data_IF_035021643954
#
_entry.id   IF_035021643954
#
_cell.length_a   1.000
_cell.length_b   1.000
_cell.length_c   1.000
_cell.angle_alpha   90.00
_cell.angle_beta   90.00
_cell.angle_gamma   90.00
#
_symmetry.space_group_name_H-M   'P 1'
#
loop_
_entity.id
_entity.type
_entity.pdbx_description
1 polymer ?
#
# COMPACT_ATOMS: atom_id res chain seq x y z
N UNK A 1 30.03 -56.72 -3.49
CA UNK A 1 29.11 -56.23 -4.57
C UNK A 1 28.08 -55.55 -3.83
N UNK A 2 27.05 -55.71 -2.92
CA UNK A 2 25.80 -55.11 -2.45
C UNK A 2 26.18 -54.02 -1.86
N UNK A 3 27.43 -53.39 -1.05
CA UNK A 3 27.48 -52.07 -0.64
C UNK A 3 27.40 -51.09 -1.52
N UNK A 4 27.56 -50.91 -2.80
CA UNK A 4 28.05 -49.91 -3.77
C UNK A 4 26.71 -50.03 -4.90
N UNK A 5 25.57 -50.92 -4.69
CA UNK A 5 24.66 -50.75 -5.00
C UNK A 5 23.49 -49.80 -4.08
N UNK A 6 23.79 -49.88 -2.72
CA UNK A 6 23.33 -49.59 -1.91
C UNK A 6 23.42 -47.73 -1.81
N UNK A 7 25.22 -47.58 -2.26
CA UNK A 7 25.68 -46.25 -1.80
C UNK A 7 25.02 -45.57 -2.99
N UNK A 8 24.62 -46.30 -4.87
CA UNK A 8 24.18 -45.82 -5.65
C UNK A 8 22.76 -45.64 -5.53
N UNK A 9 21.88 -46.50 -4.78
CA UNK A 9 20.16 -45.66 -4.71
C UNK A 9 20.24 -44.93 -3.53
N UNK A 10 20.87 -44.71 -2.61
CA UNK A 10 21.03 -43.63 -1.85
C UNK A 10 21.46 -42.53 -2.10
N UNK A 11 22.20 -42.57 -2.98
CA UNK A 11 22.44 -41.06 -4.40
C UNK A 11 21.68 -40.85 -5.17
N UNK A 12 20.95 -41.78 -5.89
CA UNK A 12 19.71 -41.40 -6.77
C UNK A 12 18.76 -41.05 -5.68
N UNK A 13 18.38 -41.05 -4.80
CA UNK A 13 17.13 -41.54 -3.70
C UNK A 13 17.71 -39.80 -3.74
N UNK A 14 18.94 -39.44 -3.16
CA UNK A 14 19.28 -37.34 -2.36
C UNK A 14 19.10 -36.60 -4.19
N UNK A 15 18.96 -37.27 -4.94
CA UNK A 15 18.84 -36.20 -6.18
C UNK A 15 17.73 -35.96 -6.75
N UNK A 16 16.74 -37.29 -6.61
CA UNK A 16 15.85 -37.21 -6.97
C UNK A 16 14.87 -36.38 -5.69
N UNK A 17 15.53 -35.98 -4.69
CA UNK A 17 14.34 -35.26 -3.32
C UNK A 17 14.53 -34.02 -3.56
N UNK A 18 16.16 -33.52 -3.84
CA UNK A 18 16.90 -32.17 -4.31
C UNK A 18 16.21 -31.95 -5.29
N UNK A 19 15.02 -32.54 -6.11
CA UNK A 19 15.16 -31.93 -8.03
C UNK A 19 13.30 -31.71 -7.22
N UNK A 20 12.80 -31.94 -6.05
CA UNK A 20 10.98 -31.96 -5.65
C UNK A 20 11.29 -30.43 -4.81
N UNK A 21 12.57 -29.93 -4.88
CA UNK A 21 12.13 -28.74 -3.93
C UNK A 21 12.27 -27.55 -4.90
N UNK A 22 11.94 -27.17 -5.70
CA UNK A 22 11.34 -26.19 -6.54
C UNK A 22 10.10 -25.67 -6.67
N UNK A 23 8.74 -26.09 -6.04
CA UNK A 23 7.97 -25.69 -5.98
C UNK A 23 7.00 -24.81 -4.90
N UNK A 24 7.77 -23.49 -4.72
CA UNK A 24 7.23 -22.49 -3.54
C UNK A 24 7.15 -20.97 -4.46
N UNK A 25 6.91 -21.19 -5.80
CA UNK A 25 5.94 -19.75 -5.99
C UNK A 25 5.06 -19.42 -5.73
N UNK A 26 4.71 -19.12 -4.44
CA UNK A 26 3.20 -18.67 -4.53
C UNK A 26 3.05 -17.29 -5.19
N UNK A 27 1.98 -17.32 -6.76
CA UNK A 27 1.67 -16.30 -6.86
C UNK A 27 0.81 -15.18 -6.25
N UNK A 28 0.92 -14.09 -6.12
CA UNK A 28 0.27 -13.10 -5.35
C UNK A 28 -0.58 -12.78 -6.68
N UNK A 29 -1.99 -12.43 -6.21
CA UNK A 29 -2.76 -11.75 -7.13
C UNK A 29 -2.15 -10.49 -7.57
N UNK A 30 -2.59 -10.36 -9.00
CA UNK A 30 -2.22 -8.92 -9.48
C UNK A 30 -2.94 -7.98 -8.99
N UNK A 31 -4.05 -8.01 -8.69
CA UNK A 31 -4.81 -6.74 -7.71
C UNK A 31 -4.27 -6.30 -6.32
N UNK A 32 -3.46 -7.20 -5.53
CA UNK A 32 -3.07 -7.33 -4.00
C UNK A 32 -1.79 -6.36 -4.19
N UNK A 33 -0.26 -7.09 -5.54
CA UNK A 33 0.55 -6.20 -5.89
C UNK A 33 0.13 -4.91 -6.37
N UNK A 34 -0.99 -5.00 -7.24
CA UNK A 34 -1.00 -3.56 -7.82
C UNK A 34 -1.67 -2.43 -6.49
N UNK A 35 -1.97 -2.83 -5.87
CA UNK A 35 -2.79 -1.94 -4.00
C UNK A 35 -1.73 -2.02 -3.80
N UNK A 36 -0.53 -2.70 -3.35
CA UNK A 36 0.19 -2.12 -2.25
C UNK A 36 1.18 -1.30 -2.86
N UNK A 37 1.76 -1.38 -4.40
CA UNK A 37 1.82 -0.17 -5.01
C UNK A 37 1.48 1.06 -4.99
N UNK A 38 0.00 1.18 -5.15
CA UNK A 38 -0.63 1.99 -4.94
C UNK A 38 -0.57 2.86 -3.44
N UNK A 39 -0.91 2.26 -2.54
CA UNK A 39 -0.97 2.86 -1.37
C UNK A 39 0.35 3.42 -0.66
N UNK A 40 1.49 2.64 -1.58
CA UNK A 40 3.04 2.97 -1.42
C UNK A 40 3.01 4.32 -2.36
N UNK A 41 2.38 4.62 -3.11
CA UNK A 41 2.51 6.03 -4.04
C UNK A 41 1.53 7.16 -3.54
N UNK A 42 0.58 6.72 -2.93
CA UNK A 42 -0.50 7.54 -2.35
C UNK A 42 0.16 8.16 -0.78
N UNK A 43 0.85 7.12 -0.10
CA UNK A 43 1.89 7.73 1.07
C UNK A 43 2.45 8.66 0.59
N UNK A 44 3.31 8.30 -0.33
CA UNK A 44 4.56 8.68 -0.74
C UNK A 44 4.30 10.20 -1.47
N UNK A 45 3.24 10.58 -2.04
CA UNK A 45 2.62 11.38 -2.79
C UNK A 45 2.08 12.51 -1.62
N UNK A 46 1.37 12.04 -0.37
CA UNK A 46 1.15 13.19 0.62
C UNK A 46 2.37 13.36 1.79
N UNK A 47 3.01 12.48 1.64
CA UNK A 47 4.09 13.22 2.40
C UNK A 47 5.40 13.91 2.10
N UNK A 48 5.41 13.64 0.53
CA UNK A 48 6.31 14.76 -0.09
C UNK A 48 5.25 16.35 -0.56
N UNK A 49 4.41 16.07 -0.51
CA UNK A 49 3.36 17.61 -0.81
C UNK A 49 2.79 17.19 -2.15
N UNK A 50 3.17 16.44 -2.61
CA UNK A 50 2.54 15.98 -4.10
C UNK A 50 0.95 15.92 -4.09
N UNK A 51 0.23 16.76 -4.03
CA UNK A 51 -1.00 16.22 -4.01
C UNK A 51 -1.31 16.22 -5.05
N UNK A 52 -1.48 16.66 -6.23
CA UNK A 52 -1.39 15.90 -7.46
C UNK A 52 -1.51 15.24 -7.98
N UNK A 53 -0.06 13.76 -7.60
CA UNK A 53 0.02 12.93 -7.57
C UNK A 53 -1.29 12.45 -6.57
N UNK A 54 -1.46 12.46 -5.24
CA UNK A 54 -2.04 11.55 -4.21
C UNK A 54 -3.87 11.93 -4.71
N UNK A 55 -4.06 13.02 -5.35
CA UNK A 55 -5.67 13.59 -6.23
C UNK A 55 -6.10 12.55 -7.83
N UNK A 56 -4.99 12.34 -8.38
CA UNK A 56 -4.69 11.13 -9.43
C UNK A 56 -4.87 9.74 -9.16
N UNK A 57 -5.11 9.51 -8.05
CA UNK A 57 -5.77 7.90 -7.33
C UNK A 57 -6.85 7.92 -6.72
N UNK A 58 -7.70 9.45 -6.34
CA UNK A 58 -9.43 9.60 -6.27
C UNK A 58 -9.98 9.48 -7.38
N UNK A 59 -10.90 8.61 -7.26
CA UNK A 59 -12.35 8.48 -8.02
C UNK A 59 -13.06 9.61 -8.33
N UNK A 60 -13.33 10.53 -6.82
CA UNK A 60 -13.72 11.73 -7.59
C UNK A 60 -12.80 12.99 -7.15
N UNK A 61 -11.52 13.31 -7.76
CA UNK A 61 -10.58 14.30 -7.24
C UNK A 61 -11.05 15.57 -6.83
N UNK A 62 -10.63 15.79 -5.37
CA UNK A 62 -10.93 16.96 -4.36
C UNK A 62 -11.42 18.28 -5.22
N UNK A 63 -11.90 18.94 -5.05
CA UNK A 63 -12.03 20.50 -5.19
C UNK A 63 -11.24 21.12 -4.57
N UNK A 64 -9.85 21.71 -4.55
CA UNK A 64 -8.93 22.61 -3.89
C UNK A 64 -9.20 23.92 -3.69
N UNK A 65 -9.83 24.80 -2.56
CA UNK A 65 -10.01 26.09 -3.35
C UNK A 65 -8.28 26.74 -2.60
N UNK A 66 -7.78 28.07 -3.69
CA UNK A 66 -6.85 28.43 -3.48
C UNK A 66 -6.39 28.78 -1.56
N UNK A 67 -7.23 28.76 -0.79
CA UNK A 67 -6.81 29.23 0.54
C UNK A 67 -6.22 27.77 0.95
N UNK A 68 -6.95 26.43 0.61
CA UNK A 68 -6.78 25.23 0.69
C UNK A 68 -5.20 24.89 0.52
N UNK A 69 -5.46 25.12 -0.56
CA UNK A 69 -3.90 25.09 -1.92
C UNK A 69 -2.96 25.37 -0.42
N UNK A 70 -2.80 26.41 -0.16
CA UNK A 70 -1.97 27.41 0.38
C UNK A 70 -1.38 26.65 1.68
N UNK A 71 -2.69 26.53 2.67
CA UNK A 71 -2.74 25.96 3.84
C UNK A 71 -1.71 24.21 3.75
N UNK A 72 -2.05 23.51 2.86
CA UNK A 72 -1.48 22.40 2.20
C UNK A 72 -0.13 22.63 1.95
N UNK A 73 0.45 23.72 1.39
CA UNK A 73 2.21 23.87 1.12
C UNK A 73 2.31 23.98 2.17
N UNK A 74 2.19 24.81 3.35
CA UNK A 74 2.65 24.60 4.68
C UNK A 74 2.44 23.37 5.87
N UNK A 75 1.79 22.29 5.57
CA UNK A 75 1.36 21.27 6.12
C UNK A 75 3.09 20.31 5.53
N UNK A 76 3.52 19.51 6.68
CA UNK A 76 4.62 18.61 7.16
C UNK A 76 4.28 17.63 7.32
N UNK A 77 4.11 16.34 6.87
CA UNK A 77 3.64 14.89 7.16
C UNK A 77 5.12 14.32 7.96
N UNK A 78 5.18 14.35 9.59
CA UNK A 78 5.80 13.31 10.11
C UNK A 78 6.24 12.12 9.88
N UNK A 79 4.78 11.31 10.03
CA UNK A 79 4.51 9.82 9.93
C UNK A 79 3.57 9.50 9.36
N UNK A 80 3.34 8.15 8.64
CA UNK A 80 1.96 7.93 8.12
C UNK A 80 1.87 6.23 8.45
N UNK A 81 1.14 5.74 9.42
CA UNK A 81 1.06 4.88 9.75
C UNK A 81 -0.32 4.07 9.37
N UNK A 82 0.02 2.54 8.99
CA UNK A 82 -1.30 2.02 8.51
C UNK A 82 -1.77 1.21 9.73
N UNK A 83 -2.91 1.27 10.60
CA UNK A 83 -3.07 0.70 11.72
C UNK A 83 -4.14 -0.50 11.06
N UNK A 84 -4.87 -0.45 10.50
CA UNK A 84 -5.29 -1.59 10.06
C UNK A 84 -5.81 -1.69 8.61
N UNK A 85 -5.98 -3.12 8.38
CA UNK A 85 -5.83 -3.04 6.44
C UNK A 85 -7.14 -4.00 6.48
N UNK A 86 -8.05 -4.35 6.05
CA UNK A 86 -9.06 -5.11 5.45
C UNK A 86 -9.48 -5.14 4.11
N UNK A 87 -9.42 -6.32 3.82
CA UNK A 87 -9.10 -6.52 2.03
C UNK A 87 -10.50 -6.92 1.10
N UNK A 88 -11.46 -7.38 0.59
CA UNK A 88 -12.35 -7.82 0.67
C UNK A 88 -12.26 -9.05 0.00
N UNK A 89 -12.44 -10.60 0.24
CA UNK A 89 -12.20 -11.42 -0.57
C UNK A 89 -11.90 -11.49 -2.05
N UNK A 90 -12.50 -11.22 -2.65
CA UNK A 90 -12.73 -10.72 -4.34
C UNK A 90 -12.13 -9.73 -5.39
N UNK A 91 -10.98 -9.21 -4.04
CA UNK A 91 -9.95 -7.81 -4.01
C UNK A 91 -10.86 -6.64 -4.73
N UNK A 92 -11.93 -6.80 -4.62
CA UNK A 92 -12.43 -5.37 -5.41
C UNK A 92 -12.69 -4.07 -4.41
N UNK A 93 -12.14 -3.96 -3.35
CA UNK A 93 -11.76 -3.23 -2.32
C UNK A 93 -10.92 -3.26 -0.93
N UNK A 94 -10.58 -2.60 -0.57
CA UNK A 94 -9.66 -2.59 0.32
C UNK A 94 -10.20 -1.30 1.70
N UNK A 95 -10.64 -1.46 2.99
CA UNK A 95 -10.63 -0.49 3.89
C UNK A 95 -9.01 -0.45 4.98
N UNK A 96 -8.44 1.22 5.11
CA UNK A 96 -7.77 1.04 5.41
C UNK A 96 -8.09 2.66 6.60
N UNK A 97 -7.32 1.95 8.00
CA UNK A 97 -7.16 2.87 9.25
C UNK A 97 -6.21 3.65 9.53
N UNK A 98 -5.51 4.79 9.04
CA UNK A 98 -4.43 5.42 8.84
C UNK A 98 -4.02 6.44 10.09
N UNK A 99 -2.85 6.18 10.46
CA UNK A 99 -2.73 7.56 11.62
C UNK A 99 -1.53 8.23 10.85
N UNK A 100 -1.79 9.33 10.64
CA UNK A 100 -1.10 10.68 9.58
C UNK A 100 -0.59 11.46 10.87
N UNK A 101 0.92 11.74 11.37
CA UNK A 101 1.16 12.37 12.13
C UNK A 101 1.45 13.81 11.33
N UNK A 102 1.47 15.51 11.68
CA UNK A 102 1.55 16.43 10.93
C UNK A 102 2.05 17.60 11.66
N UNK A 103 2.77 18.15 11.28
CA UNK A 103 2.84 19.65 11.84
C UNK A 103 2.70 20.63 10.84
N UNK A 104 2.54 21.99 11.06
CA UNK A 104 2.11 22.90 10.13
C UNK A 104 3.69 23.63 10.00
N UNK A 105 4.18 24.42 9.36
CA UNK A 105 5.62 25.33 9.03
C UNK A 105 6.05 26.05 9.99
N UNK A 106 4.60 26.51 10.27
CA UNK A 106 4.60 27.91 11.31
C UNK A 106 4.69 27.40 12.81
N UNK A 107 4.33 26.46 12.91
CA UNK A 107 3.68 25.82 14.44
C UNK A 107 4.46 24.45 14.79
N UNK A 108 5.52 24.19 15.46
CA UNK A 108 6.44 23.08 15.94
C UNK A 108 5.23 22.17 16.72
N UNK A 109 3.47 22.50 16.53
CA UNK A 109 2.77 21.47 17.25
C UNK A 109 2.82 20.40 16.49
N UNK A 110 3.16 18.95 16.52
CA UNK A 110 2.74 18.05 16.29
C UNK A 110 1.59 17.56 16.51
N UNK A 111 0.34 17.07 15.54
CA UNK A 111 -0.76 16.47 15.72
C UNK A 111 -1.40 15.40 15.31
N UNK A 112 -2.32 14.47 15.31
CA UNK A 112 -2.13 13.02 14.77
C UNK A 112 -3.88 13.18 14.19
N UNK A 113 -3.90 12.96 12.91
CA UNK A 113 -5.04 12.59 12.31
C UNK A 113 -5.49 10.99 12.00
N UNK A 114 -6.38 10.19 12.43
CA UNK A 114 -6.43 8.89 12.56
C UNK A 114 -7.42 9.27 10.70
N UNK A 115 -7.22 8.89 9.93
CA UNK A 115 -7.93 8.91 8.56
C UNK A 115 -8.45 7.54 8.04
N UNK A 116 -9.89 7.47 7.52
CA UNK A 116 -10.50 6.19 7.25
C UNK A 116 -10.55 6.20 5.91
N UNK A 117 -10.02 5.33 4.68
CA UNK A 117 -10.03 4.93 3.68
C UNK A 117 -10.38 3.89 3.03
N UNK A 118 -10.85 4.18 2.00
CA UNK A 118 -11.65 3.20 1.18
C UNK A 118 -11.05 3.05 -0.06
N UNK A 119 -10.51 1.92 -0.45
CA UNK A 119 -9.45 1.97 -2.44
C UNK A 119 -10.86 0.54 -2.65
N UNK A 120 -11.19 1.44 -3.98
CA UNK A 120 -12.26 0.50 -4.69
C UNK A 120 -10.93 -0.12 -6.00
N UNK A 121 -10.78 -1.02 -6.61
CA UNK A 121 -10.13 -1.81 -7.58
C UNK A 121 -11.09 -1.12 -8.88
N UNK A 122 -10.71 -0.73 -9.84
CA UNK A 122 -11.23 -0.60 -11.44
C UNK A 122 -10.69 -1.27 -12.28
N UNK A 123 -11.64 -2.34 -12.64
CA UNK A 123 -11.80 -3.50 -13.67
C UNK A 123 -11.26 -2.83 -14.87
N UNK A 124 -11.74 -1.92 -15.39
CA UNK A 124 -11.94 -1.77 -16.80
C UNK A 124 -10.56 -0.79 -16.74
N UNK A 125 -9.82 -0.35 -16.04
CA UNK A 125 -8.50 0.49 -16.21
C UNK A 125 -7.51 0.03 -15.49
N UNK A 126 -7.52 -1.06 -14.56
CA UNK A 126 -6.72 -2.14 -13.53
C UNK A 126 -5.80 -1.50 -12.73
N UNK A 127 -6.80 -0.36 -12.00
CA UNK A 127 -5.82 0.08 -11.23
C UNK A 127 -6.61 0.58 -9.97
N UNK A 128 -5.77 0.74 -8.53
CA UNK A 128 -6.99 1.20 -7.27
C UNK A 128 -6.98 2.47 -7.35
N UNK A 129 -8.10 2.77 -6.92
CA UNK A 129 -8.53 4.66 -6.55
C UNK A 129 -9.30 4.79 -5.44
N UNK A 130 -9.13 5.63 -4.59
CA UNK A 130 -8.82 6.07 -3.31
C UNK A 130 -10.94 6.78 -3.73
N UNK A 131 -11.15 6.03 -2.87
CA UNK A 131 -12.97 6.77 -3.04
C UNK A 131 -13.44 7.64 -1.76
N UNK A 132 -13.21 7.45 -0.60
CA UNK A 132 -13.08 8.20 0.74
C UNK A 132 -12.25 9.55 0.28
N UNK A 133 -13.17 10.44 1.05
CA UNK A 133 -12.48 11.57 1.07
C UNK A 133 -10.89 11.74 1.35
N UNK A 134 -10.62 13.43 0.65
CA UNK A 134 -9.20 13.44 1.37
C UNK A 134 -9.21 13.92 2.57
N UNK A 135 -7.99 12.95 3.54
CA UNK A 135 -7.41 13.85 4.47
C UNK A 135 -7.80 15.10 4.90
N UNK A 136 -8.71 15.32 5.97
CA UNK A 136 -9.25 16.74 6.87
C UNK A 136 -8.11 16.91 7.84
N UNK A 137 -7.17 17.80 7.25
CA UNK A 137 -6.37 18.39 8.43
C UNK A 137 -6.49 19.30 8.65
N UNK A 138 -7.11 19.38 10.35
CA UNK A 138 -7.67 20.60 11.17
C UNK A 138 -7.05 21.43 11.12
N UNK A 139 -7.64 23.06 10.69
CA UNK A 139 -6.98 24.04 10.87
C UNK A 139 -7.06 25.00 12.28
N UNK A 140 -6.17 25.35 13.32
CA UNK A 140 -6.10 26.05 14.32
C UNK A 140 -6.29 27.50 14.15
#
# INVERSE_FOLDING_TARGET
>A
MIKKNITKLLLLLAIAFSALSLTSCSTIPDELDSLDKTLVAYERAIRWRNYNGARALQVKPMKVSDFRRQRLKELRITSYKTIEKVIAPDYSKAELLVDIRYYYDKSAIERVLTDRQVWLYNEKSNRWQLDSSFPDFKLY
#
